data_IF_051519951608
#
_entry.id   IF_051519951608
#
_cell.length_a   1.000
_cell.length_b   1.000
_cell.length_c   1.000
_cell.angle_alpha   90.00
_cell.angle_beta   90.00
_cell.angle_gamma   90.00
#
_symmetry.space_group_name_H-M   'P 1'
#
loop_
_entity.id
_entity.type
_entity.pdbx_description
1 polymer ?
#
# COMPACT_ATOMS: atom_id res chain seq x y z
N UNK A 1 11.91 -28.09 -34.41
CA UNK A 1 10.52 -27.72 -34.16
C UNK A 1 10.63 -28.12 -32.53
N UNK A 2 10.00 -27.34 -31.87
CA UNK A 2 9.88 -27.78 -30.45
C UNK A 2 8.97 -28.34 -30.56
N UNK A 3 8.78 -29.60 -30.16
CA UNK A 3 6.96 -30.27 -30.35
C UNK A 3 6.43 -29.72 -29.02
N UNK A 4 5.46 -28.97 -28.99
CA UNK A 4 4.80 -28.28 -27.76
C UNK A 4 4.18 -29.83 -26.87
N UNK A 5 4.57 -29.35 -25.68
CA UNK A 5 4.16 -30.27 -24.58
C UNK A 5 2.71 -30.96 -25.00
N UNK A 6 2.11 -32.41 -24.92
CA UNK A 6 1.09 -32.66 -24.85
C UNK A 6 -0.09 -31.95 -23.40
N UNK A 7 -0.82 -31.97 -23.50
CA UNK A 7 -1.81 -31.02 -22.55
C UNK A 7 -2.37 -31.95 -21.80
N UNK A 8 -2.29 -32.01 -20.70
CA UNK A 8 -2.55 -32.85 -19.61
C UNK A 8 -3.69 -32.26 -18.83
N UNK A 9 -4.57 -33.28 -18.07
CA UNK A 9 -6.02 -32.15 -17.46
C UNK A 9 -5.23 -32.13 -15.90
N UNK A 10 -5.88 -31.22 -14.76
CA UNK A 10 -5.36 -31.05 -13.86
C UNK A 10 -4.97 -32.77 -13.03
N UNK A 11 -6.21 -33.86 -13.16
CA UNK A 11 -5.74 -34.90 -12.48
C UNK A 11 -4.92 -35.90 -12.99
N UNK A 12 -4.43 -35.02 -13.83
CA UNK A 12 -3.43 -36.59 -14.91
C UNK A 12 -1.86 -35.32 -14.08
N UNK A 13 -1.97 -33.98 -13.52
CA UNK A 13 -0.73 -33.47 -13.17
C UNK A 13 -0.32 -34.28 -12.03
N UNK A 14 1.04 -34.42 -11.85
CA UNK A 14 1.81 -34.25 -10.25
C UNK A 14 1.98 -33.43 -9.80
N UNK A 15 1.79 -33.56 -8.45
CA UNK A 15 2.30 -32.92 -7.27
C UNK A 15 2.89 -31.58 -7.45
N UNK A 16 4.41 -32.15 -8.02
CA UNK A 16 5.08 -31.13 -8.31
C UNK A 16 4.65 -30.28 -9.69
N UNK A 17 3.48 -30.72 -10.90
CA UNK A 17 3.40 -29.78 -11.40
C UNK A 17 2.02 -28.95 -11.32
N UNK A 18 1.00 -29.53 -9.84
CA UNK A 18 0.30 -29.09 -9.34
C UNK A 18 0.76 -27.58 -8.21
N UNK A 19 1.94 -27.92 -7.81
CA UNK A 19 1.73 -26.14 -6.51
C UNK A 19 2.36 -25.03 -7.47
N UNK A 20 2.54 -25.09 -8.95
CA UNK A 20 2.75 -24.03 -9.50
C UNK A 20 1.34 -23.54 -10.18
N UNK A 21 0.76 -24.38 -10.23
CA UNK A 21 -1.17 -23.69 -10.56
C UNK A 21 -1.96 -23.18 -9.64
N UNK A 22 -1.56 -23.51 -8.12
CA UNK A 22 -2.01 -23.09 -7.01
C UNK A 22 -1.66 -21.78 -6.69
N UNK A 23 0.11 -22.00 -7.13
CA UNK A 23 0.70 -20.71 -6.96
C UNK A 23 0.33 -19.21 -7.51
N UNK A 24 -0.01 -19.61 -8.77
CA UNK A 24 -0.60 -18.54 -9.99
C UNK A 24 -1.98 -18.54 -9.97
N UNK A 25 -2.73 -19.63 -9.29
CA UNK A 25 -4.06 -18.87 -8.92
C UNK A 25 -3.91 -17.68 -7.65
N UNK A 26 -3.34 -17.94 -6.93
CA UNK A 26 -3.72 -16.96 -5.70
C UNK A 26 -3.45 -15.49 -6.43
N UNK A 27 -2.09 -15.61 -7.27
CA UNK A 27 -1.68 -14.40 -8.39
C UNK A 27 -2.53 -13.94 -8.98
N UNK A 28 -3.55 -14.70 -9.78
CA UNK A 28 -4.21 -14.07 -10.62
C UNK A 28 -5.98 -14.02 -9.76
N UNK A 29 -5.81 -14.27 -8.62
CA UNK A 29 -7.06 -13.70 -7.99
C UNK A 29 -6.78 -12.50 -7.27
N UNK A 30 -5.62 -11.94 -6.75
CA UNK A 30 -5.10 -10.97 -6.57
C UNK A 30 -5.29 -9.66 -8.02
N UNK A 31 -4.75 -10.46 -8.95
CA UNK A 31 -4.79 -9.16 -10.22
C UNK A 31 -6.27 -8.54 -10.35
N UNK A 32 -7.13 -9.77 -10.38
CA UNK A 32 -8.63 -9.76 -10.60
C UNK A 32 -9.27 -9.04 -9.79
N UNK A 33 -8.86 -9.38 -8.23
CA UNK A 33 -9.39 -8.38 -7.24
C UNK A 33 -9.06 -6.83 -7.49
N UNK A 34 -7.73 -6.90 -7.93
CA UNK A 34 -7.05 -5.56 -8.26
C UNK A 34 -8.42 -4.81 -9.52
N UNK A 35 -8.19 -5.42 -10.50
CA UNK A 35 -8.89 -4.85 -11.45
C UNK A 35 -10.42 -4.70 -11.09
N UNK A 36 -10.98 -5.49 -10.56
CA UNK A 36 -12.84 -5.31 -10.04
C UNK A 36 -12.35 -3.81 -9.70
N UNK A 37 -11.95 -3.59 -8.26
CA UNK A 37 -11.71 -2.23 -7.33
C UNK A 37 -11.52 -0.92 -8.51
N UNK A 38 -10.72 -0.89 -9.23
CA UNK A 38 -10.08 -0.22 -10.53
C UNK A 38 -11.23 -0.07 -11.10
N UNK A 39 -12.00 -1.10 -11.36
CA UNK A 39 -12.89 -0.77 -12.81
C UNK A 39 -14.24 -0.46 -12.31
N UNK A 40 -14.13 -0.51 -10.84
CA UNK A 40 -15.42 -0.09 -10.15
C UNK A 40 -15.10 1.35 -9.70
N UNK A 41 -14.24 1.78 -9.57
CA UNK A 41 -13.43 3.03 -9.24
C UNK A 41 -13.89 3.52 -10.53
N UNK A 42 -13.10 3.27 -11.73
CA UNK A 42 -13.44 3.96 -12.57
C UNK A 42 -14.65 4.33 -13.41
N UNK A 43 -15.97 3.51 -12.77
CA UNK A 43 -17.07 3.89 -13.31
C UNK A 43 -17.90 4.20 -12.56
N UNK A 44 -17.76 3.82 -10.76
CA UNK A 44 -18.65 4.43 -9.88
C UNK A 44 -18.33 5.86 -8.96
N UNK A 45 -16.84 5.94 -9.69
CA UNK A 45 -16.15 6.69 -8.58
C UNK A 45 -15.33 6.32 -7.51
N UNK A 46 -14.44 6.78 -6.70
CA UNK A 46 -13.69 6.46 -5.00
C UNK A 46 -14.67 6.30 -4.15
N UNK A 47 -15.43 7.35 -3.96
CA UNK A 47 -16.30 6.73 -2.79
C UNK A 47 -17.20 5.18 -2.55
N UNK A 48 -18.05 5.00 -4.18
CA UNK A 48 -18.51 4.29 -4.17
C UNK A 48 -18.37 3.20 -4.05
N UNK A 49 -16.79 3.42 -4.65
CA UNK A 49 -16.05 1.90 -4.76
C UNK A 49 -15.49 2.00 -3.01
N UNK A 50 -15.33 2.69 -2.26
CA UNK A 50 -14.75 2.43 -1.29
C UNK A 50 -15.74 1.53 0.16
N UNK A 51 -17.25 1.69 -0.27
CA UNK A 51 -18.00 0.90 0.26
C UNK A 51 -18.44 -0.35 -0.54
N UNK A 52 -18.54 -0.40 -1.71
CA UNK A 52 -18.52 -1.41 -2.44
C UNK A 52 -17.07 -3.00 -2.24
N UNK A 53 -15.94 -2.18 -2.13
CA UNK A 53 -14.39 -3.18 -1.22
C UNK A 53 -15.15 -3.34 -0.12
N UNK A 54 -15.31 -2.46 0.82
CA UNK A 54 -15.69 -2.31 2.22
C UNK A 54 -16.34 -3.88 2.48
N UNK A 55 -17.69 -4.42 1.26
CA UNK A 55 -18.21 -5.29 1.42
C UNK A 55 -17.76 -6.26 0.89
N UNK A 56 -17.25 -6.08 -0.29
CA UNK A 56 -16.51 -7.21 -1.22
C UNK A 56 -15.42 -8.00 -0.71
N UNK A 57 -14.92 -6.87 -0.27
CA UNK A 57 -13.56 -7.46 0.49
C UNK A 57 -13.50 -8.62 1.84
N UNK A 58 -14.54 -7.56 2.47
CA UNK A 58 -14.92 -8.85 3.78
C UNK A 58 -15.19 -9.63 3.75
N UNK A 59 -16.15 -9.67 3.21
CA UNK A 59 -16.89 -11.19 1.92
C UNK A 59 -15.58 -12.42 1.23
N UNK A 60 -14.91 -11.48 0.70
CA UNK A 60 -14.11 -12.23 -0.65
C UNK A 60 -12.73 -12.94 0.45
N UNK A 61 -12.33 -12.54 1.61
CA UNK A 61 -11.27 -12.59 2.29
C UNK A 61 -11.65 -13.97 3.53
N UNK A 62 -12.60 -13.59 3.35
CA UNK A 62 -13.98 -14.68 4.82
C UNK A 62 -13.76 -15.90 3.85
N UNK A 63 -13.99 -15.69 2.72
CA UNK A 63 -14.40 -16.76 1.85
C UNK A 63 -13.07 -17.65 1.40
N UNK A 64 -12.24 -17.12 1.10
CA UNK A 64 -10.59 -17.73 0.67
C UNK A 64 -10.17 -18.01 1.80
N UNK A 65 -10.60 -17.45 2.85
CA UNK A 65 -9.68 -18.16 4.52
C UNK A 65 -10.13 -19.48 4.94
N UNK A 66 -11.74 -19.28 4.59
CA UNK A 66 -12.60 -20.31 5.10
C UNK A 66 -12.11 -21.61 4.15
N UNK A 67 -11.74 -21.32 2.73
CA UNK A 67 -11.32 -22.19 1.90
C UNK A 67 -10.34 -23.18 2.20
N UNK A 68 -9.48 -22.15 2.88
CA UNK A 68 -8.22 -22.87 2.78
C UNK A 68 -7.83 -23.43 4.16
N UNK A 69 -8.72 -22.96 5.14
CA UNK A 69 -8.98 -23.35 6.34
C UNK A 69 -9.22 -24.95 6.44
N UNK A 70 -9.97 -25.39 5.49
CA UNK A 70 -10.34 -26.69 5.38
C UNK A 70 -9.61 -27.36 4.54
N UNK A 71 -9.04 -27.08 3.37
CA UNK A 71 -7.53 -27.78 2.48
C UNK A 71 -6.16 -27.92 3.19
N UNK A 72 -6.34 -27.00 3.68
CA UNK A 72 -4.45 -26.94 5.01
C UNK A 72 -4.98 -26.78 6.15
N UNK A 73 -5.62 -27.12 6.97
CA UNK A 73 -5.84 -27.79 8.24
C UNK A 73 -5.77 -26.67 9.77
N UNK A 74 -6.17 -25.41 9.46
CA UNK A 74 -6.03 -24.58 10.46
C UNK A 74 -7.15 -24.50 10.71
N UNK A 75 -7.43 -23.73 12.30
CA UNK A 75 -8.53 -23.46 12.56
C UNK A 75 -8.70 -22.06 12.41
N UNK A 76 -10.51 -21.48 12.06
CA UNK A 76 -10.91 -20.04 11.79
C UNK A 76 -11.84 -19.95 13.36
N UNK A 77 -11.77 -18.54 13.56
CA UNK A 77 -12.47 -18.28 14.85
C UNK A 77 -13.44 -17.17 14.58
N UNK A 78 -14.17 -17.11 13.74
CA UNK A 78 -15.41 -16.41 12.89
C UNK A 78 -14.17 -15.65 11.49
N UNK A 79 -14.13 -15.22 11.17
CA UNK A 79 -13.75 -14.55 9.94
C UNK A 79 -12.41 -14.05 9.50
N UNK A 80 -11.78 -14.84 11.01
CA UNK A 80 -10.13 -14.60 11.10
C UNK A 80 -9.64 -16.19 11.39
N UNK A 81 -8.40 -16.30 10.87
CA UNK A 81 -7.80 -17.74 11.61
C UNK A 81 -7.63 -17.43 13.18
N UNK A 82 -7.79 -18.76 13.96
CA UNK A 82 -7.69 -18.79 15.51
C UNK A 82 -6.14 -18.17 15.40
N UNK A 83 -5.38 -18.56 15.09
CA UNK A 83 -3.61 -18.40 15.21
C UNK A 83 -3.29 -16.87 15.15
N UNK A 84 -4.39 -16.09 14.56
CA UNK A 84 -4.41 -14.53 14.77
C UNK A 84 -4.81 -14.43 15.89
N UNK A 85 -5.98 -14.89 16.45
CA UNK A 85 -6.11 -14.11 17.59
C UNK A 85 -5.90 -14.66 18.84
N UNK A 86 -4.92 -15.95 18.96
CA UNK A 86 -3.68 -16.12 20.01
C UNK A 86 -2.20 -15.58 20.09
N UNK A 87 -2.33 -14.47 19.13
CA UNK A 87 -1.00 -13.62 19.50
C UNK A 87 -1.11 -12.87 20.34
N UNK A 88 -0.33 -12.42 21.12
CA UNK A 88 -0.14 -11.61 21.91
C UNK A 88 0.57 -10.27 21.03
N UNK A 89 0.15 -8.90 21.62
CA UNK A 89 0.56 -7.79 21.01
C UNK A 89 2.17 -7.71 20.47
N UNK A 90 2.71 -8.24 21.58
CA UNK A 90 4.02 -7.76 20.86
C UNK A 90 4.16 -8.82 19.57
N UNK A 91 3.58 -10.22 19.24
CA UNK A 91 3.38 -10.85 17.93
C UNK A 91 2.49 -10.31 17.15
N UNK A 92 1.48 -9.67 17.67
CA UNK A 92 0.61 -8.83 16.13
C UNK A 92 1.82 -7.70 15.82
N UNK A 93 2.43 -6.58 16.65
CA UNK A 93 3.10 -5.58 15.72
C UNK A 93 4.25 -6.35 15.18
N UNK A 94 4.70 -7.43 15.53
CA UNK A 94 5.26 -8.01 14.58
C UNK A 94 5.20 -8.62 12.86
N UNK A 95 3.97 -9.23 13.32
CA UNK A 95 3.35 -9.25 12.05
C UNK A 95 2.84 -8.21 10.88
N UNK A 96 1.84 -6.70 11.47
CA UNK A 96 1.97 -5.83 10.68
C UNK A 96 2.76 -5.35 10.46
N UNK A 97 4.40 -5.41 11.22
CA UNK A 97 5.96 -4.69 10.26
C UNK A 97 6.13 -6.04 9.18
N UNK A 98 6.00 -7.07 9.12
CA UNK A 98 5.79 -7.71 8.54
C UNK A 98 4.93 -7.59 7.03
N UNK A 99 4.04 -7.44 7.54
CA UNK A 99 3.04 -7.28 6.07
C UNK A 99 3.23 -5.59 5.97
N UNK A 100 3.65 -4.77 6.46
CA UNK A 100 4.64 -3.59 6.00
C UNK A 100 5.79 -4.13 5.12
N UNK A 101 6.86 -4.69 5.51
CA UNK A 101 7.63 -5.29 4.54
C UNK A 101 7.20 -5.46 3.21
N UNK A 102 6.19 -6.79 3.06
CA UNK A 102 5.75 -7.35 2.03
C UNK A 102 5.21 -6.47 0.86
N UNK A 103 4.36 -5.84 1.48
CA UNK A 103 3.88 -4.68 1.06
C UNK A 103 4.87 -3.71 0.27
N UNK A 104 6.22 -3.13 0.47
CA UNK A 104 6.61 -2.57 0.29
C UNK A 104 7.83 -3.06 -0.91
N UNK A 105 8.20 -4.44 -0.05
CA UNK A 105 8.99 -5.00 -1.29
C UNK A 105 7.80 -5.33 -2.54
N UNK A 106 6.76 -6.07 -2.40
CA UNK A 106 5.78 -6.16 -3.90
C UNK A 106 5.89 -4.57 -4.54
N UNK A 107 5.85 -3.60 -3.97
CA UNK A 107 5.77 -2.36 -5.03
C UNK A 107 7.16 -2.24 -5.54
N UNK A 108 8.24 -2.35 -5.03
CA UNK A 108 9.73 -2.57 -5.36
C UNK A 108 9.85 -3.44 -6.52
N UNK A 109 9.97 -4.72 -6.70
CA UNK A 109 9.40 -5.92 -7.35
C UNK A 109 8.58 -5.44 -8.58
N UNK A 110 7.33 -4.95 -8.43
CA UNK A 110 6.62 -4.43 -9.76
C UNK A 110 7.50 -3.25 -10.07
N UNK A 111 8.00 -2.58 -9.50
CA UNK A 111 8.76 -1.42 -10.14
C UNK A 111 10.08 -1.92 -10.68
N UNK A 112 10.70 -2.99 -10.45
CA UNK A 112 12.35 -3.37 -10.95
C UNK A 112 11.90 -4.27 -12.11
N UNK A 113 10.70 -4.81 -12.30
CA UNK A 113 10.13 -5.34 -13.16
C UNK A 113 9.93 -4.99 -14.36
N UNK A 114 9.19 -3.55 -14.48
CA UNK A 114 8.84 -2.42 -15.03
C UNK A 114 10.45 -1.75 -16.03
N UNK A 115 10.86 -1.18 -15.22
CA UNK A 115 12.38 -0.92 -15.03
C UNK A 115 13.20 -1.10 -16.10
N UNK A 116 13.57 -2.95 -15.69
CA UNK A 116 14.24 -3.87 -16.31
C UNK A 116 13.99 -3.97 -17.82
N UNK A 117 12.56 -3.95 -18.17
CA UNK A 117 11.85 -3.92 -20.03
C UNK A 117 11.74 -2.87 -20.58
N UNK A 118 11.06 -1.91 -19.67
CA UNK A 118 10.83 -0.78 -20.34
C UNK A 118 10.85 0.62 -19.86
N UNK A 119 12.34 0.72 -19.19
CA UNK A 119 13.33 1.87 -18.31
C UNK A 119 12.83 2.83 -17.36
N UNK A 120 13.29 3.26 -16.70
CA UNK A 120 13.29 4.33 -15.16
C UNK A 120 11.81 5.18 -15.77
N UNK A 121 11.74 5.78 -16.55
CA UNK A 121 10.63 6.44 -17.08
C UNK A 121 9.49 6.32 -16.84
N UNK A 122 9.11 4.68 -17.66
CA UNK A 122 8.00 3.81 -17.67
C UNK A 122 7.63 3.43 -16.54
N UNK A 123 8.81 2.82 -15.80
CA UNK A 123 8.18 2.25 -14.04
C UNK A 123 8.13 3.60 -13.53
N UNK A 124 8.29 4.74 -13.21
CA UNK A 124 7.97 6.39 -12.46
C UNK A 124 6.64 6.47 -12.77
N UNK A 125 6.20 6.06 -14.30
CA UNK A 125 4.68 6.70 -14.48
C UNK A 125 4.04 6.01 -14.05
N UNK A 126 4.10 4.29 -14.31
CA UNK A 126 3.27 3.71 -13.52
C UNK A 126 3.18 3.41 -12.44
N UNK A 127 4.35 3.52 -11.48
CA UNK A 127 4.70 4.06 -9.55
C UNK A 127 3.26 5.34 -9.38
N UNK A 128 3.73 6.65 -10.06
CA UNK A 128 3.19 8.14 -9.82
C UNK A 128 1.91 7.48 -10.09
N UNK A 129 0.80 6.69 -11.12
CA UNK A 129 -0.58 6.38 -11.48
C UNK A 129 -0.86 5.23 -10.39
N UNK A 130 0.00 4.48 -9.89
CA UNK A 130 -0.30 4.01 -9.03
C UNK A 130 -0.84 4.59 -7.45
N UNK A 131 0.02 5.11 -7.32
CA UNK A 131 -0.18 5.81 -5.98
C UNK A 131 -1.70 6.93 -6.34
N UNK A 132 -2.00 7.53 -7.43
CA UNK A 132 -3.03 7.76 -7.20
C UNK A 132 -4.41 7.47 -6.74
N UNK A 133 -4.46 6.58 -7.19
CA UNK A 133 -5.46 5.30 -6.63
C UNK A 133 -4.95 4.92 -5.26
N UNK A 134 -3.95 4.04 -5.30
CA UNK A 134 -4.11 3.79 -3.68
C UNK A 134 -3.68 5.04 -2.44
N UNK A 135 -3.20 5.66 -2.73
CA UNK A 135 -3.23 6.74 -1.69
C UNK A 135 -4.73 7.27 -0.87
N UNK A 136 -5.71 7.84 -2.18
CA UNK A 136 -7.19 8.06 -0.98
C UNK A 136 -7.98 6.69 -0.78
N UNK A 137 -7.46 5.41 -1.18
CA UNK A 137 -7.99 3.99 -0.86
C UNK A 137 -7.69 3.99 0.91
N UNK A 138 -6.01 4.39 0.64
CA UNK A 138 -5.59 3.87 2.26
C UNK A 138 -6.16 4.75 3.13
N UNK A 139 -5.73 5.89 2.93
CA UNK A 139 -6.46 6.85 3.20
C UNK A 139 -7.85 6.70 4.09
N UNK A 140 -8.70 6.72 3.40
CA UNK A 140 -10.13 6.07 3.43
C UNK A 140 -10.15 5.06 4.02
N UNK A 141 -9.98 4.01 3.95
CA UNK A 141 -10.09 2.82 5.04
C UNK A 141 -9.07 2.87 6.65
N UNK A 142 -8.45 3.80 6.54
CA UNK A 142 -7.39 4.24 7.59
C UNK A 142 -9.04 5.00 8.58
N UNK A 143 -9.12 6.22 7.90
CA UNK A 143 -9.80 6.61 8.36
C UNK A 143 -11.37 6.53 9.33
N UNK A 144 -11.89 5.38 8.41
CA UNK A 144 -13.02 4.60 8.78
C UNK A 144 -12.86 3.20 9.99
N UNK A 145 -11.27 2.78 9.85
CA UNK A 145 -11.05 2.28 10.62
C UNK A 145 -10.73 2.89 12.12
N UNK A 146 -9.88 4.24 12.15
CA UNK A 146 -10.03 5.25 12.97
C UNK A 146 -11.85 6.06 13.46
N UNK A 147 -12.24 5.57 12.97
CA UNK A 147 -13.66 6.17 13.52
C UNK A 147 -13.93 7.92 12.86
N UNK A 148 -12.59 8.34 12.15
CA UNK A 148 -12.79 9.88 12.03
C UNK A 148 -13.92 10.48 11.34
N UNK A 149 -14.17 12.25 12.16
CA UNK A 149 -14.74 12.82 11.08
C UNK A 149 -15.10 13.31 9.67
N UNK A 150 -16.07 13.30 9.08
CA UNK A 150 -15.80 13.38 7.73
C UNK A 150 -14.65 14.75 7.41
N UNK A 151 -14.72 15.47 8.18
CA UNK A 151 -13.99 16.84 8.20
C UNK A 151 -12.74 16.85 9.71
N UNK A 152 -12.43 16.02 9.61
CA UNK A 152 -11.12 15.62 10.87
C UNK A 152 -9.92 16.75 11.11
N UNK A 153 -9.52 17.35 10.40
CA UNK A 153 -8.83 18.49 10.10
C UNK A 153 -6.94 17.93 10.47
N UNK A 154 -6.25 18.78 10.35
CA UNK A 154 -4.92 18.39 10.61
C UNK A 154 -4.55 17.42 11.76
N UNK A 155 -5.90 17.55 13.10
CA UNK A 155 -5.29 16.16 13.66
C UNK A 155 -5.18 14.47 13.02
N UNK A 156 -6.77 14.59 13.06
CA UNK A 156 -7.27 13.61 11.42
C UNK A 156 -5.95 13.24 10.95
N UNK A 157 -5.56 14.47 10.15
CA UNK A 157 -4.49 13.54 9.46
C UNK A 157 -2.74 13.00 10.22
N UNK A 158 -2.78 14.26 11.00
CA UNK A 158 -1.72 13.08 12.05
C UNK A 158 -1.96 12.33 12.39
N UNK A 159 -3.11 11.87 12.99
CA UNK A 159 -3.13 10.44 13.21
C UNK A 159 -3.28 9.38 12.08
N UNK A 160 -3.82 9.62 10.92
CA UNK A 160 -4.09 8.91 10.02
C UNK A 160 -2.36 8.49 9.32
N UNK A 161 -1.79 9.47 9.57
CA UNK A 161 -0.26 9.71 9.02
C UNK A 161 0.20 8.31 9.17
N UNK A 162 -0.12 8.22 11.02
CA UNK A 162 0.50 7.42 11.89
C UNK A 162 0.02 5.75 11.30
N UNK A 163 -0.85 5.59 10.60
CA UNK A 163 -1.69 4.45 10.58
C UNK A 163 -0.74 3.51 9.07
N UNK A 164 0.00 4.52 7.84
CA UNK A 164 0.15 4.27 6.50
C UNK A 164 1.05 2.91 6.94
N UNK A 165 1.18 2.07 5.87
CA UNK A 165 1.67 1.07 5.59
C UNK A 165 3.33 0.93 5.72
N UNK A 166 3.87 2.19 5.11
CA UNK A 166 4.91 2.45 5.61
C UNK A 166 5.17 3.05 6.61
N UNK A 167 4.33 3.71 7.57
CA UNK A 167 4.74 4.25 8.64
C UNK A 167 5.05 2.94 10.22
N UNK A 168 4.50 2.17 9.71
CA UNK A 168 5.09 0.75 10.32
C UNK A 168 7.09 0.43 10.20
N UNK A 169 7.20 0.76 9.45
CA UNK A 169 8.70 0.41 8.66
C UNK A 169 9.71 1.38 8.37
N UNK A 170 8.91 2.66 8.76
CA UNK A 170 10.11 3.66 8.10
C UNK A 170 9.74 4.55 9.56
N UNK A 171 11.25 5.35 9.69
CA UNK A 171 11.22 6.70 10.78
C UNK A 171 10.40 8.05 10.45
N UNK A 172 9.66 8.87 11.14
CA UNK A 172 8.95 9.76 10.51
C UNK A 172 9.31 10.24 12.09
N UNK A 173 8.62 11.85 11.74
CA UNK A 173 8.28 13.11 12.39
C UNK A 173 7.42 14.36 12.00
N UNK A 174 6.97 14.78 13.06
CA UNK A 174 5.96 15.67 12.83
C UNK A 174 6.07 16.98 13.65
N UNK A 175 6.13 18.32 13.04
CA UNK A 175 6.68 19.24 13.53
C UNK A 175 5.44 20.35 13.57
N UNK A 176 4.80 20.81 14.64
CA UNK A 176 3.72 22.09 14.16
C UNK A 176 4.44 23.21 14.33
N UNK A 177 4.09 23.93 12.99
CA UNK A 177 4.64 25.28 12.27
C UNK A 177 4.04 26.35 12.84
N UNK A 178 2.49 26.03 13.24
CA UNK A 178 1.25 26.94 13.65
C UNK A 178 -0.42 26.26 13.91
N UNK A 179 -0.96 26.95 13.99
CA UNK A 179 -2.21 25.94 14.58
C UNK A 179 -3.30 25.76 13.48
N UNK A 180 -2.17 26.32 11.91
CA UNK A 180 -2.96 25.90 10.67
C UNK A 180 -2.05 24.94 9.49
N UNK A 181 -0.89 24.80 9.89
CA UNK A 181 0.13 23.55 9.37
C UNK A 181 1.00 23.20 10.36
N UNK A 182 1.54 22.22 9.87
CA UNK A 182 2.60 21.01 10.47
C UNK A 182 3.25 20.43 9.25
N UNK A 183 4.61 20.09 9.68
CA UNK A 183 6.06 19.64 8.48
C UNK A 183 5.64 18.50 8.93
N UNK A 184 5.74 17.20 7.78
CA UNK A 184 5.46 15.82 8.36
C UNK A 184 7.13 15.73 7.31
N UNK A 185 8.25 14.87 8.38
CA UNK A 185 9.24 14.29 7.75
C UNK A 185 9.58 12.94 7.93
N UNK A 186 9.88 12.29 6.85
CA UNK A 186 10.68 11.17 6.48
C UNK A 186 11.92 11.03 6.69
N UNK A 187 12.28 10.73 8.06
CA UNK A 187 13.89 10.87 8.87
C UNK A 187 14.25 9.68 8.31
N UNK A 188 13.66 8.33 8.44
CA UNK A 188 14.33 7.07 8.28
C UNK A 188 13.45 6.27 6.76
N UNK A 189 14.30 6.61 5.57
CA UNK A 189 13.38 5.20 4.59
C UNK A 189 14.32 4.57 3.75
N UNK A 190 13.01 3.04 4.27
CA UNK A 190 13.55 2.18 3.53
C UNK A 190 13.81 2.02 1.99
N UNK A 191 13.38 2.39 1.48
CA UNK A 191 13.95 2.11 -0.09
C UNK A 191 15.16 3.56 -0.19
N UNK A 192 15.29 4.56 0.10
CA UNK A 192 16.87 5.51 0.36
C UNK A 192 17.29 4.81 0.77
N UNK A 193 17.20 3.91 2.13
CA UNK A 193 18.26 3.37 2.64
C UNK A 193 18.90 1.96 2.08
N UNK A 194 18.08 1.28 1.31
CA UNK A 194 18.43 0.75 0.84
C UNK A 194 18.90 0.59 -0.84
N UNK A 195 18.81 1.64 -1.05
CA UNK A 195 19.90 2.47 -2.45
C UNK A 195 20.79 2.60 -2.27
N UNK A 196 21.43 3.77 -0.59
CA UNK A 196 22.47 3.99 -0.46
C UNK A 196 23.44 2.91 0.28
N UNK A 197 22.54 2.02 0.79
CA UNK A 197 23.78 0.66 0.83
C UNK A 197 24.15 -0.05 -0.47
N UNK A 198 23.73 0.02 -1.59
CA UNK A 198 24.51 -0.37 -2.94
C UNK A 198 24.88 0.64 -3.79
N UNK A 199 25.63 1.63 -3.05
CA UNK A 199 26.14 2.75 -3.73
C UNK A 199 25.12 3.56 -4.33
N UNK A 200 24.34 3.05 -4.67
CA UNK A 200 22.82 4.15 -6.43
C UNK A 200 22.48 5.40 -5.40
N UNK A 201 22.32 6.32 -6.60
CA UNK A 201 21.89 7.39 -6.42
C UNK A 201 20.37 7.51 -5.55
N UNK A 202 20.45 8.50 -4.68
CA UNK A 202 19.20 8.74 -4.24
C UNK A 202 17.87 8.20 -5.42
N UNK A 203 16.52 7.54 -4.86
CA UNK A 203 15.26 7.55 -5.91
C UNK A 203 14.43 8.72 -5.92
N UNK A 204 14.55 9.26 -7.24
CA UNK A 204 14.26 10.64 -7.42
C UNK A 204 12.10 10.28 -7.41
N UNK A 205 11.91 10.22 -5.97
CA UNK A 205 10.43 10.28 -5.69
C UNK A 205 10.29 11.37 -5.63
N UNK A 206 9.93 12.49 -5.66
CA UNK A 206 9.58 13.19 -6.15
C UNK A 206 7.83 13.86 -6.63
N UNK A 207 8.48 12.52 -7.60
CA UNK A 207 6.71 12.92 -8.14
C UNK A 207 5.80 11.92 -7.85
N UNK A 208 5.96 10.68 -7.08
CA UNK A 208 5.29 10.26 -6.50
C UNK A 208 4.62 10.79 -5.76
N UNK A 209 5.96 11.48 -4.57
CA UNK A 209 5.54 11.81 -3.33
C UNK A 209 4.45 13.35 -3.59
N UNK A 210 4.59 13.65 -4.67
CA UNK A 210 3.46 15.09 -5.32
C UNK A 210 2.10 14.76 -5.57
N UNK A 211 1.95 13.09 -5.69
CA UNK A 211 0.68 12.47 -5.93
C UNK A 211 0.09 12.48 -4.42
N UNK A 212 1.09 11.19 -4.22
CA UNK A 212 0.84 10.60 -2.77
C UNK A 212 0.44 11.50 -1.76
N UNK A 213 1.32 12.36 -1.19
CA UNK A 213 0.50 13.05 0.19
C UNK A 213 -0.11 14.50 -0.03
N UNK A 214 -0.42 14.67 -1.13
CA UNK A 214 -1.93 15.61 -1.80
C UNK A 214 -3.15 15.10 -1.77
N UNK A 215 -2.88 13.97 -2.07
CA UNK A 215 -4.11 13.15 -2.41
C UNK A 215 -4.73 12.01 -1.40
N UNK A 216 -3.61 11.62 -0.47
CA UNK A 216 -3.65 11.07 0.64
C UNK A 216 -4.31 11.79 1.71
N UNK A 217 -4.04 13.25 1.93
CA UNK A 217 -4.12 14.26 2.80
C UNK A 217 -5.82 15.10 2.22
N UNK A 218 -6.01 15.17 0.95
CA UNK A 218 -7.48 15.31 0.16
C UNK A 218 -8.76 14.36 0.98
N UNK A 219 -7.89 13.48 0.59
CA UNK A 219 -9.44 12.48 1.02
C UNK A 219 -9.47 11.70 2.74
N UNK A 220 -8.51 12.58 3.04
CA UNK A 220 -8.83 12.22 4.33
C UNK A 220 -9.60 13.71 4.93
N UNK A 221 -9.34 15.18 4.46
CA UNK A 221 -10.04 16.43 4.77
C UNK A 221 -9.53 17.06 3.18
N UNK A 222 -10.41 17.42 2.48
CA UNK A 222 -10.67 18.51 1.62
C UNK A 222 -10.02 19.91 1.48
N UNK A 223 -10.08 20.01 2.76
CA UNK A 223 -9.37 21.52 2.87
C UNK A 223 -8.03 21.30 3.12
N UNK A 224 -7.62 20.39 3.03
CA UNK A 224 -5.80 20.64 3.80
C UNK A 224 -5.31 20.30 2.10
N UNK A 225 -4.21 21.60 2.20
CA UNK A 225 -3.27 21.70 0.70
C UNK A 225 -1.79 21.12 1.76
N UNK A 226 -1.14 20.32 0.55
CA UNK A 226 0.17 19.88 0.82
C UNK A 226 1.33 20.39 0.09
N UNK A 227 2.32 20.90 0.45
CA UNK A 227 3.33 21.57 -0.46
C UNK A 227 4.84 21.02 -0.17
N UNK A 228 5.58 20.30 -1.22
CA UNK A 228 7.02 19.65 -1.11
C UNK A 228 7.87 20.53 0.01
N UNK A 229 8.10 20.65 0.46
CA UNK A 229 9.38 21.43 1.39
C UNK A 229 10.73 20.73 0.67
N UNK A 230 10.63 19.45 0.67
CA UNK A 230 12.10 18.71 0.21
C UNK A 230 12.19 17.10 -0.34
N UNK A 231 12.18 16.90 -1.42
CA UNK A 231 12.29 15.23 -1.63
C UNK A 231 13.08 14.85 -3.18
N UNK A 232 14.02 13.95 -2.63
CA UNK A 232 14.79 13.62 -4.16
C UNK A 232 14.14 13.32 -5.78
N UNK A 233 14.44 14.41 -6.82
CA UNK A 233 15.91 14.33 -6.85
C UNK A 233 16.60 15.79 -6.25
N UNK A 234 15.39 16.64 -5.58
CA UNK A 234 15.79 17.89 -4.71
C UNK A 234 17.09 17.51 -3.70
N UNK A 235 18.08 18.66 -3.75
CA UNK A 235 19.07 18.70 -2.62
C UNK A 235 17.91 18.43 -1.15
N UNK A 236 18.39 17.94 0.04
CA UNK A 236 17.80 17.69 1.04
C UNK A 236 18.96 17.36 2.43
N UNK A 237 18.84 17.56 3.52
CA UNK A 237 19.72 17.78 4.43
C UNK A 237 20.17 16.15 4.85
N UNK A 238 20.70 15.91 5.96
CA UNK A 238 20.96 14.41 6.38
C UNK A 238 19.75 14.04 7.32
N UNK A 239 19.57 14.83 7.61
CA UNK A 239 18.52 14.97 9.02
C UNK A 239 16.76 14.13 8.44
N UNK A 240 16.88 14.26 7.31
CA UNK A 240 15.40 13.53 6.50
C UNK A 240 15.32 13.43 5.23
N UNK A 241 15.39 12.44 4.48
CA UNK A 241 14.96 11.91 3.16
C UNK A 241 13.41 12.83 2.37
N UNK A 242 13.04 13.44 3.12
CA UNK A 242 11.81 13.95 2.50
C UNK A 242 10.69 14.88 3.44
N UNK A 243 10.46 16.09 3.47
CA UNK A 243 9.40 16.92 3.67
C UNK A 243 8.10 17.43 3.00
N UNK A 244 6.88 17.42 4.35
CA UNK A 244 5.93 17.70 3.37
C UNK A 244 4.97 18.91 4.24
N UNK A 245 4.94 19.72 4.05
CA UNK A 245 4.00 21.01 4.43
C UNK A 245 2.37 20.63 4.56
N UNK A 246 1.85 20.24 5.60
CA UNK A 246 0.43 20.00 5.26
C UNK A 246 -0.59 21.81 5.91
N UNK A 247 -1.33 21.96 5.14
CA UNK A 247 -2.00 23.61 5.68
C UNK A 247 -3.31 23.28 5.75
N UNK A 248 -3.91 23.64 6.66
CA UNK A 248 -5.81 23.67 6.28
C UNK A 248 -6.33 24.66 6.28
N UNK A 249 -7.27 24.97 5.18
CA UNK A 249 -7.30 26.20 4.50
C UNK A 249 -8.49 26.69 5.79
N UNK A 250 -8.53 27.99 5.84
CA UNK A 250 -9.89 28.67 6.69
C UNK A 250 -11.04 28.63 5.08
N UNK A 251 -12.22 28.55 5.25
CA UNK A 251 -13.20 28.26 4.63
C UNK A 251 -13.77 29.88 4.54
#
# INVERSE_FOLDING_TARGET
MSQEPAIKNFEELTAEELIPWVMDGLRRTLVHYGCWFREVEYQLGMSKAMDVEAEAGDAAFSIILKRLSKVLGFEMDGEVPKALKSLDKAKLLELMNAVGINWLANDGVWFQAVEKRFGMDTAKRCNDTCWTRFSPYEALRIKKLLGLSPLPGLEGLKAALGYRLYARINRQTIEDVDEHSFIFRMVDCRVQGARKRKGLPDYPCKSAGLVEYPYFAEAIDPRIQTECVGCPPDAHPDAWWCAWKFTLKRA
#
